data_IF_915580175094
#
_entry.id   IF_915580175094
#
_cell.length_a   1.000
_cell.length_b   1.000
_cell.length_c   1.000
_cell.angle_alpha   90.00
_cell.angle_beta   90.00
_cell.angle_gamma   90.00
#
_symmetry.space_group_name_H-M   'P 1'
#
loop_
_entity.id
_entity.type
_entity.pdbx_description
1 polymer ?
#
# COMPACT_ATOMS: atom_id res chain seq x y z
N UNK A 1 -10.15 -6.52 11.31
CA UNK A 1 -8.94 -6.22 11.28
C UNK A 1 -8.48 -5.43 10.62
N UNK A 2 -9.21 -4.94 8.78
CA UNK A 2 -8.54 -4.14 7.76
C UNK A 2 -9.60 -2.85 7.90
N UNK A 3 -10.81 -2.81 8.73
CA UNK A 3 -11.93 -1.17 8.33
C UNK A 3 -11.04 -0.64 9.36
N UNK A 4 -10.54 -0.73 10.48
CA UNK A 4 -9.10 0.15 11.70
C UNK A 4 -8.31 1.07 11.04
N UNK A 5 -7.56 0.19 9.79
CA UNK A 5 -6.93 1.00 8.96
C UNK A 5 -6.84 1.65 7.74
N UNK A 6 -8.03 1.12 7.59
CA UNK A 6 -8.79 2.21 6.32
C UNK A 6 -9.33 3.72 7.16
N UNK A 7 -9.64 3.96 8.09
CA UNK A 7 -10.18 4.99 9.17
C UNK A 7 -8.63 5.93 9.18
N UNK A 8 -7.51 5.29 9.41
CA UNK A 8 -6.33 5.92 9.85
C UNK A 8 -5.93 6.50 8.56
N UNK A 9 -5.54 5.83 6.90
CA UNK A 9 -5.17 6.18 5.79
C UNK A 9 -5.28 6.09 4.91
N UNK A 10 -7.32 6.29 5.07
CA UNK A 10 -7.67 6.08 3.59
C UNK A 10 -8.23 4.74 2.63
N UNK A 11 -8.57 5.23 1.80
CA UNK A 11 -8.88 3.82 1.10
C UNK A 11 -7.66 4.00 -0.21
N UNK A 12 -6.86 4.94 -0.27
CA UNK A 12 -5.63 4.67 -1.60
C UNK A 12 -4.81 4.00 -0.65
N UNK A 13 -4.59 4.06 0.86
CA UNK A 13 -3.76 3.19 1.45
C UNK A 13 -3.68 1.79 1.36
N UNK A 14 -5.28 1.63 1.86
CA UNK A 14 -5.64 -0.12 1.20
C UNK A 14 -5.72 -0.48 -0.38
N UNK A 15 -5.33 -0.12 -0.77
CA UNK A 15 -5.24 -0.26 -2.40
C UNK A 15 -3.71 -0.88 -2.12
N UNK A 16 -2.41 0.00 -1.87
CA UNK A 16 -0.96 -0.19 -1.96
C UNK A 16 -0.95 -2.07 -1.21
N UNK A 17 -1.93 -1.79 -0.06
CA UNK A 17 -1.88 -3.38 0.59
C UNK A 17 -2.36 -4.73 0.28
N UNK A 18 -3.42 -3.96 -0.63
CA UNK A 18 -4.32 -5.11 -1.07
C UNK A 18 -3.11 -5.46 -2.60
N UNK A 19 -2.65 -4.92 -3.45
CA UNK A 19 -1.46 -5.14 -4.51
C UNK A 19 -0.62 -5.51 -3.99
N UNK A 20 -0.01 -5.69 -2.61
CA UNK A 20 1.03 -6.69 -2.16
C UNK A 20 0.52 -7.50 -1.75
N UNK A 21 -0.28 -7.86 -1.72
CA UNK A 21 -1.14 -9.21 -0.67
C UNK A 21 -1.93 -9.95 -1.97
N UNK A 22 -2.24 -9.29 -3.21
CA UNK A 22 -2.89 -10.52 -4.56
C UNK A 22 -2.03 -11.34 -4.13
N UNK A 23 -3.34 -12.41 -4.05
CA UNK A 23 -3.37 -13.74 -3.92
C UNK A 23 -2.67 -14.54 -2.79
N UNK A 24 -2.65 -13.67 -1.47
CA UNK A 24 -2.19 -14.31 -0.48
C UNK A 24 -3.55 -13.92 0.59
N UNK A 25 -3.64 -14.35 1.71
CA UNK A 25 -4.88 -14.66 2.96
C UNK A 25 -4.60 -12.77 3.52
N UNK A 26 -3.42 -12.58 3.84
CA UNK A 26 -3.07 -11.37 4.22
C UNK A 26 -1.61 -10.90 4.33
N UNK A 27 -1.82 -9.94 5.04
CA UNK A 27 -0.02 -9.51 5.25
C UNK A 27 0.75 -10.21 5.92
N UNK A 28 0.11 -11.38 6.86
CA UNK A 28 0.96 -12.23 7.53
C UNK A 28 1.89 -13.89 6.58
N UNK A 29 1.05 -13.28 5.21
CA UNK A 29 1.50 -14.63 4.42
C UNK A 29 2.89 -13.63 3.75
N UNK A 30 3.27 -12.68 3.71
CA UNK A 30 4.42 -12.03 3.17
C UNK A 30 5.80 -11.87 3.79
N UNK A 31 6.24 -12.37 3.18
CA UNK A 31 7.75 -13.05 3.33
C UNK A 31 8.32 -11.06 3.94
N UNK A 32 9.34 -11.80 4.68
CA UNK A 32 10.27 -10.41 5.37
C UNK A 32 10.40 -9.73 4.00
N UNK A 33 11.40 -9.54 3.17
CA UNK A 33 11.67 -8.83 1.95
C UNK A 33 10.97 -8.20 1.70
N UNK A 34 9.02 -8.64 1.41
CA UNK A 34 7.86 -8.42 1.44
C UNK A 34 7.73 -7.55 1.85
N UNK A 35 7.55 -7.64 3.37
CA UNK A 35 7.09 -6.80 4.24
C UNK A 35 7.63 -5.49 4.22
N UNK A 36 9.20 -5.89 3.93
CA UNK A 36 10.27 -4.08 4.31
C UNK A 36 9.71 -3.51 2.89
N UNK A 37 9.72 -4.25 2.00
CA UNK A 37 9.04 -3.20 0.53
C UNK A 37 7.66 -2.61 0.79
N UNK A 38 6.91 -3.31 1.33
CA UNK A 38 5.85 -2.46 2.05
C UNK A 38 5.77 -1.82 2.56
N UNK A 39 6.23 -1.84 3.58
CA UNK A 39 6.66 -0.54 4.66
C UNK A 39 7.13 0.66 4.47
N UNK A 40 8.48 0.53 3.29
CA UNK A 40 8.66 1.66 2.29
C UNK A 40 7.49 2.03 1.45
N UNK A 41 6.67 1.48 0.51
CA UNK A 41 5.70 1.90 -0.49
C UNK A 41 4.75 2.46 0.75
N UNK A 42 4.38 2.34 1.31
CA UNK A 42 3.67 3.03 2.52
C UNK A 42 4.22 4.04 3.30
N UNK A 43 5.68 4.28 3.11
CA UNK A 43 6.14 5.64 3.54
C UNK A 43 6.06 6.61 2.96
N UNK A 44 6.47 6.22 1.34
CA UNK A 44 6.89 7.21 0.18
C UNK A 44 5.12 7.77 0.02
N UNK A 45 4.37 6.76 0.15
CA UNK A 45 2.83 6.73 -0.29
C UNK A 45 2.39 7.96 0.90
N UNK A 46 2.86 8.08 2.22
CA UNK A 46 2.44 9.14 2.95
C UNK A 46 2.91 10.22 2.73
N UNK A 47 4.34 10.59 2.15
CA UNK A 47 4.92 11.20 1.48
C UNK A 47 4.08 11.93 0.09
N UNK A 48 3.39 11.24 -0.66
CA UNK A 48 3.07 11.57 -2.10
C UNK A 48 1.78 11.74 -1.25
N UNK A 49 0.99 11.24 -0.68
CA UNK A 49 -0.27 12.53 -0.20
C UNK A 49 -0.07 13.83 0.93
N UNK A 50 1.00 13.65 0.87
CA UNK A 50 1.16 15.28 1.65
C UNK A 50 2.02 16.26 0.82
N UNK A 51 1.92 15.73 -0.33
CA UNK A 51 2.59 16.55 -1.59
C UNK A 51 1.44 16.84 -2.64
N UNK A 52 0.36 15.99 -2.79
CA UNK A 52 -0.38 16.23 -3.60
C UNK A 52 -0.25 14.89 -5.03
N UNK A 53 0.71 13.98 -4.67
CA UNK A 53 0.95 13.19 -5.97
C UNK A 53 0.27 11.80 -6.15
N UNK A 54 -0.10 11.51 -7.25
CA UNK A 54 -1.47 10.83 -7.31
C UNK A 54 -0.11 9.19 -7.33
N UNK A 55 -0.95 8.23 -6.26
CA UNK A 55 -0.32 6.90 -6.15
C UNK A 55 0.27 6.31 -7.87
N UNK A 56 -0.21 6.93 -8.92
CA UNK A 56 0.13 6.12 -9.47
C UNK A 56 1.29 6.57 -10.11
N UNK A 57 1.44 8.12 -10.26
CA UNK A 57 2.37 8.94 -10.91
C UNK A 57 3.76 8.36 -9.99
N UNK A 58 3.30 8.05 -8.57
CA UNK A 58 4.31 7.75 -7.73
C UNK A 58 5.27 6.36 -8.29
N UNK A 59 4.26 5.89 -9.22
CA UNK A 59 4.25 4.39 -9.55
C UNK A 59 4.39 3.32 -8.08
N UNK A 60 3.56 3.86 -7.32
CA UNK A 60 3.10 2.77 -5.66
C UNK A 60 1.84 2.01 -5.99
N UNK A 61 1.36 2.30 -7.39
CA UNK A 61 0.13 1.60 -7.83
C UNK A 61 0.27 1.09 -9.08
N UNK A 62 0.50 -0.12 -9.65
CA UNK A 62 0.26 -0.48 -11.15
C UNK A 62 -1.12 -0.52 -11.59
N UNK A 63 -1.56 0.05 -12.90
CA UNK A 63 -2.28 -0.18 -13.44
C UNK A 63 -2.07 -1.37 -14.29
N UNK A 64 -2.20 -2.24 -13.79
CA UNK A 64 -1.88 -3.92 -14.77
C UNK A 64 -3.45 -3.53 -15.27
N UNK A 65 -3.50 -3.62 -16.37
CA UNK A 65 -4.59 -3.49 -17.61
C UNK A 65 -4.58 -5.00 -17.79
#
# INVERSE_FOLDING_TARGET
MIRHLRRRWGYSMQLIIDQATFGLAGIEQLEDEQLVQLHRDLERAQDCMREGISFEDAGLLQAHF
#
